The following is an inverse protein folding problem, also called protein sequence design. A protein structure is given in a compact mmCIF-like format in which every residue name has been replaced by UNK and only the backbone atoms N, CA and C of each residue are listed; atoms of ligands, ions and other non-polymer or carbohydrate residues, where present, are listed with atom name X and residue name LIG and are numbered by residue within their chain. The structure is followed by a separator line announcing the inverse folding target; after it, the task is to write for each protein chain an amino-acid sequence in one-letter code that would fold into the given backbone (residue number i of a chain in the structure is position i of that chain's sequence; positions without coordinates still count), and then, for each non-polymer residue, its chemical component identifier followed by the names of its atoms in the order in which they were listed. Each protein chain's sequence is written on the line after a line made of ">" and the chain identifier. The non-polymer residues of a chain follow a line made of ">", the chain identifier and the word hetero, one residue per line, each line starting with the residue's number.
data_IF_481202237577
#
_entry.id   IF_481202237577
#
_cell.length_a   1.000
_cell.length_b   1.000
_cell.length_c   1.000
_cell.angle_alpha   90.00
_cell.angle_beta   90.00
_cell.angle_gamma   90.00
#
_symmetry.space_group_name_H-M   'P 1'
#
loop_
_entity.id
_entity.type
_entity.pdbx_description
1 polymer ?
#
# COMPACT_ATOMS: atom_id res chain seq x y z
N UNK A 1 -59.10 -48.93 30.10
CA UNK A 1 -59.54 -48.07 29.34
C UNK A 1 -57.81 -48.57 28.82
N UNK A 2 -58.22 -49.42 28.01
CA UNK A 2 -56.87 -49.53 26.72
C UNK A 2 -56.20 -48.40 26.00
N UNK A 3 -55.18 -47.76 25.80
CA UNK A 3 -54.56 -47.01 25.52
C UNK A 3 -54.38 -47.69 23.65
N UNK A 4 -54.47 -47.02 22.55
CA UNK A 4 -54.52 -47.51 21.16
C UNK A 4 -52.73 -46.94 21.00
N UNK A 5 -52.13 -47.55 20.76
CA UNK A 5 -51.21 -47.12 19.97
C UNK A 5 -50.70 -45.91 18.76
N UNK A 6 -50.51 -44.51 18.93
CA UNK A 6 -50.67 -44.33 18.01
C UNK A 6 -49.08 -44.57 17.24
N UNK A 7 -49.58 -44.35 16.04
CA UNK A 7 -48.34 -45.19 15.22
C UNK A 7 -48.39 -43.85 14.22
N UNK A 8 -46.73 -42.88 14.50
CA UNK A 8 -46.50 -42.38 13.52
C UNK A 8 -46.63 -42.75 12.06
N UNK A 9 -47.20 -41.96 10.79
CA UNK A 9 -47.28 -42.33 9.49
C UNK A 9 -45.95 -42.31 9.15
N UNK A 10 -45.57 -43.06 8.37
CA UNK A 10 -43.97 -43.30 7.82
C UNK A 10 -44.39 -42.18 6.45
N UNK A 11 -43.52 -41.14 6.46
CA UNK A 11 -43.36 -40.03 5.07
C UNK A 11 -44.17 -39.82 4.13
N UNK A 12 -45.05 -39.21 4.96
CA UNK A 12 -46.30 -39.25 3.28
C UNK A 12 -45.36 -38.01 2.47
N UNK A 13 -45.40 -38.40 1.23
CA UNK A 13 -45.22 -37.52 0.07
C UNK A 13 -46.03 -36.17 0.26
N UNK A 14 -44.57 -34.99 0.46
CA UNK A 14 -45.57 -33.98 0.26
C UNK A 14 -46.23 -33.75 -0.84
N UNK A 15 -47.52 -33.43 -0.77
CA UNK A 15 -48.21 -33.66 -2.37
C UNK A 15 -48.12 -31.99 -3.17
N UNK A 16 -46.62 -32.13 -4.01
CA UNK A 16 -46.80 -31.20 -4.84
C UNK A 16 -47.66 -30.38 -5.82
N UNK A 17 -47.91 -29.71 -5.41
CA UNK A 17 -49.01 -28.86 -6.71
C UNK A 17 -48.61 -28.61 -7.93
N UNK A 18 -49.36 -29.76 -8.66
CA UNK A 18 -49.32 -29.54 -10.20
C UNK A 18 -49.57 -28.41 -10.88
N UNK A 19 -49.52 -28.65 -12.04
CA UNK A 19 -49.73 -27.07 -12.88
C UNK A 19 -51.37 -27.28 -12.98
N UNK A 20 -51.81 -28.22 -13.83
CA UNK A 20 -53.40 -28.90 -13.77
C UNK A 20 -54.04 -28.63 -12.63
N UNK A 21 -53.27 -28.90 -11.28
CA UNK A 21 -54.19 -28.86 -10.50
C UNK A 21 -54.14 -27.07 -9.82
N UNK A 22 -53.51 -26.38 -10.18
CA UNK A 22 -53.02 -25.09 -9.79
C UNK A 22 -54.34 -24.47 -10.83
N UNK A 23 -54.43 -24.73 -12.49
CA UNK A 23 -55.22 -24.25 -13.33
C UNK A 23 -56.73 -24.78 -12.89
N UNK A 24 -57.09 -25.40 -11.95
CA UNK A 24 -58.15 -25.81 -11.64
C UNK A 24 -58.86 -25.25 -10.43
N UNK A 25 -57.74 -24.86 -9.30
CA UNK A 25 -58.12 -24.34 -8.61
C UNK A 25 -58.37 -22.79 -8.58
N UNK A 26 -57.39 -22.35 -9.63
CA UNK A 26 -57.68 -20.85 -10.54
C UNK A 26 -59.11 -20.56 -11.13
N UNK A 27 -59.30 -21.99 -11.89
CA UNK A 27 -60.89 -21.34 -12.38
C UNK A 27 -61.76 -21.20 -11.57
N UNK A 28 -61.74 -21.90 -10.40
CA UNK A 28 -62.73 -22.17 -9.46
C UNK A 28 -62.18 -20.72 -8.25
N UNK A 29 -61.44 -20.09 -8.36
CA UNK A 29 -61.28 -18.84 -7.76
C UNK A 29 -60.76 -19.38 -6.06
N UNK A 30 -59.95 -20.44 -6.35
CA UNK A 30 -59.97 -21.14 -5.27
C UNK A 30 -58.27 -20.46 -4.25
N UNK A 31 -57.62 -19.96 -5.51
CA UNK A 31 -56.20 -19.20 -5.79
C UNK A 31 -56.11 -18.03 -6.47
N UNK A 32 -55.49 -17.18 -6.07
CA UNK A 32 -55.38 -15.52 -6.74
C UNK A 32 -54.02 -15.97 -7.92
N UNK A 33 -55.02 -14.73 -9.05
CA UNK A 33 -53.69 -15.35 -10.32
C UNK A 33 -51.90 -14.83 -9.85
N UNK A 34 -51.66 -14.04 -8.88
CA UNK A 34 -50.65 -14.02 -8.18
C UNK A 34 -50.37 -15.29 -7.64
N UNK A 35 -50.97 -16.09 -6.67
CA UNK A 35 -50.82 -17.78 -6.17
C UNK A 35 -50.52 -18.46 -7.29
N UNK A 36 -51.53 -18.51 -8.36
CA UNK A 36 -51.26 -19.56 -9.42
C UNK A 36 -50.42 -19.05 -10.52
N UNK A 37 -50.00 -18.21 -10.70
CA UNK A 37 -48.46 -17.70 -11.68
C UNK A 37 -47.18 -18.24 -10.75
N UNK A 38 -46.93 -18.10 -9.56
CA UNK A 38 -46.16 -18.36 -8.75
C UNK A 38 -45.57 -20.62 -8.41
N UNK A 39 -47.07 -20.92 -8.24
CA UNK A 39 -47.16 -22.33 -8.73
C UNK A 39 -47.14 -22.74 -10.37
N UNK A 40 -47.14 -22.04 -11.17
CA UNK A 40 -46.77 -22.30 -12.82
C UNK A 40 -45.30 -22.45 -12.88
N UNK A 41 -44.95 -21.13 -12.33
CA UNK A 41 -43.32 -21.32 -11.85
C UNK A 41 -42.39 -22.22 -11.32
N UNK A 42 -42.95 -22.84 -9.91
CA UNK A 42 -42.51 -23.45 -9.40
C UNK A 42 -42.85 -24.99 -10.25
N UNK A 43 -43.88 -25.30 -10.98
CA UNK A 43 -43.90 -26.55 -11.64
C UNK A 43 -42.74 -27.06 -13.12
N UNK A 44 -42.82 -25.65 -13.43
CA UNK A 44 -42.12 -25.87 -14.77
C UNK A 44 -40.75 -25.81 -14.66
N UNK A 45 -40.06 -25.22 -13.75
CA UNK A 45 -38.85 -24.66 -13.48
C UNK A 45 -38.08 -25.27 -11.98
N UNK A 46 -36.83 -25.69 -12.26
CA UNK A 46 -35.98 -26.12 -11.27
C UNK A 46 -35.05 -24.89 -10.83
N UNK A 47 -34.82 -24.97 -9.01
CA UNK A 47 -34.42 -23.25 -8.52
C UNK A 47 -33.38 -22.77 -9.14
N UNK A 48 -33.13 -21.58 -9.91
CA UNK A 48 -32.58 -20.62 -10.27
C UNK A 48 -32.83 -20.96 -12.28
N UNK A 49 -33.73 -21.16 -12.68
CA UNK A 49 -33.32 -21.11 -13.87
C UNK A 49 -34.38 -20.24 -14.44
N UNK A 50 -33.77 -19.24 -15.40
CA UNK A 50 -35.30 -18.41 -16.00
C UNK A 50 -36.07 -19.04 -17.20
N UNK A 51 -37.42 -19.01 -16.87
CA UNK A 51 -38.53 -19.29 -17.84
C UNK A 51 -38.52 -18.03 -19.04
N UNK A 52 -38.45 -17.93 -20.14
CA UNK A 52 -39.05 -17.74 -21.02
C UNK A 52 -40.16 -17.94 -21.89
N UNK A 53 -41.33 -17.15 -21.75
CA UNK A 53 -42.33 -17.36 -22.65
C UNK A 53 -42.38 -16.21 -23.24
N UNK A 54 -43.25 -16.66 -24.36
CA UNK A 54 -44.24 -16.08 -25.51
C UNK A 54 -45.74 -15.47 -24.10
N UNK A 55 -45.76 -14.39 -24.39
CA UNK A 55 -47.18 -14.34 -23.40
C UNK A 55 -48.47 -14.34 -24.12
N UNK A 56 -48.46 -14.22 -25.53
CA UNK A 56 -49.54 -14.36 -26.27
C UNK A 56 -50.57 -16.07 -26.18
N UNK A 57 -49.03 -16.76 -26.15
CA UNK A 57 -49.16 -18.45 -26.68
C UNK A 57 -49.56 -19.03 -24.91
N UNK A 58 -48.42 -18.25 -23.49
CA UNK A 58 -48.70 -18.45 -22.53
C UNK A 58 -50.14 -18.28 -21.84
N UNK A 59 -50.61 -16.93 -22.10
CA UNK A 59 -52.07 -16.62 -21.66
C UNK A 59 -53.07 -17.90 -22.39
N UNK A 60 -52.97 -17.98 -23.88
CA UNK A 60 -53.80 -19.14 -24.16
C UNK A 60 -54.01 -20.18 -23.63
N UNK A 61 -53.19 -20.76 -23.26
CA UNK A 61 -52.65 -22.78 -22.79
C UNK A 61 -53.01 -22.65 -21.36
N UNK A 62 -52.67 -21.96 -20.60
CA UNK A 62 -53.27 -21.31 -19.27
C UNK A 62 -54.47 -20.43 -18.72
N UNK A 63 -55.13 -20.18 -20.11
CA UNK A 63 -56.26 -19.61 -20.23
C UNK A 63 -56.13 -18.58 -18.84
N UNK A 64 -55.69 -17.77 -18.97
CA UNK A 64 -55.19 -16.09 -18.06
C UNK A 64 -55.63 -15.37 -18.94
N UNK A 65 -56.19 -14.47 -18.83
CA UNK A 65 -56.73 -13.03 -19.49
C UNK A 65 -55.03 -12.12 -19.50
N UNK A 66 -54.97 -11.69 -20.99
CA UNK A 66 -53.35 -11.21 -21.16
C UNK A 66 -53.45 -10.03 -19.33
N UNK A 67 -54.41 -9.00 -19.24
CA UNK A 67 -54.29 -8.42 -18.32
C UNK A 67 -53.85 -8.39 -17.07
N UNK A 68 -54.80 -9.76 -16.68
CA UNK A 68 -54.79 -10.80 -15.58
C UNK A 68 -52.88 -10.97 -15.26
N UNK A 69 -52.74 -11.37 -16.54
CA UNK A 69 -51.00 -11.93 -16.49
C UNK A 69 -50.35 -11.13 -16.10
N UNK A 70 -50.27 -9.80 -16.63
CA UNK A 70 -49.39 -8.96 -16.88
C UNK A 70 -50.14 -8.05 -14.69
N UNK A 71 -51.26 -7.74 -14.51
CA UNK A 71 -51.08 -7.22 -13.58
C UNK A 71 -50.33 -8.46 -12.32
N UNK A 72 -50.83 -9.48 -12.04
CA UNK A 72 -50.22 -11.10 -11.24
C UNK A 72 -48.70 -10.62 -11.13
N UNK A 73 -47.85 -10.43 -12.50
CA UNK A 73 -46.06 -10.55 -12.50
C UNK A 73 -45.80 -9.14 -12.05
N UNK A 74 -46.39 -8.39 -12.46
CA UNK A 74 -46.26 -6.75 -11.85
C UNK A 74 -46.65 -6.30 -10.54
N UNK A 75 -47.75 -6.91 -9.67
CA UNK A 75 -47.26 -7.16 -8.21
C UNK A 75 -46.46 -8.34 -7.86
N UNK A 76 -46.37 -9.28 -8.07
CA UNK A 76 -45.20 -9.96 -8.02
C UNK A 76 -44.07 -9.30 -7.83
N UNK A 77 -43.94 -8.40 -8.63
CA UNK A 77 -42.38 -7.36 -8.81
C UNK A 77 -42.33 -6.92 -7.71
N UNK A 78 -43.57 -6.00 -7.56
CA UNK A 78 -43.55 -4.61 -6.40
C UNK A 78 -43.15 -5.63 -5.19
N UNK A 79 -43.87 -6.87 -4.76
CA UNK A 79 -43.57 -7.63 -3.65
C UNK A 79 -42.53 -8.68 -3.38
N UNK A 80 -41.16 -8.62 -4.15
CA UNK A 80 -40.04 -8.66 -4.55
C UNK A 80 -40.36 -10.94 -4.70
N UNK A 81 -41.51 -11.19 -4.84
CA UNK A 81 -41.75 -12.78 -5.13
C UNK A 81 -41.14 -12.93 -6.98
N UNK A 82 -40.64 -11.98 -7.49
CA UNK A 82 -40.99 -12.77 -8.78
C UNK A 82 -40.26 -11.67 -9.57
N UNK A 83 -39.13 -12.03 -10.49
CA UNK A 83 -38.70 -10.89 -11.04
C UNK A 83 -39.15 -11.12 -12.70
N UNK A 84 -38.62 -10.47 -13.34
CA UNK A 84 -39.23 -10.21 -14.76
C UNK A 84 -38.84 -9.09 -15.77
N UNK A 85 -38.55 -9.09 -17.27
CA UNK A 85 -37.68 -8.98 -17.81
C UNK A 85 -38.41 -8.93 -19.32
N UNK A 86 -38.08 -7.99 -20.08
CA UNK A 86 -38.99 -7.99 -21.89
C UNK A 86 -37.82 -8.13 -22.56
N UNK A 87 -37.40 -8.57 -23.68
CA UNK A 87 -35.83 -9.26 -24.58
C UNK A 87 -36.66 -9.70 -25.70
N UNK A 88 -37.94 -8.64 -25.85
CA UNK A 88 -39.02 -9.21 -27.17
C UNK A 88 -39.76 -10.60 -26.74
N UNK A 89 -39.41 -11.41 -25.89
CA UNK A 89 -40.21 -12.16 -24.60
C UNK A 89 -39.96 -12.03 -23.65
N UNK A 90 -41.52 -12.60 -22.91
CA UNK A 90 -40.53 -12.28 -21.16
C UNK A 90 -40.31 -13.36 -20.63
N UNK A 91 -38.70 -13.13 -19.43
CA UNK A 91 -38.46 -13.91 -18.89
C UNK A 91 -38.78 -13.83 -17.66
N UNK A 92 -39.01 -14.83 -16.95
CA UNK A 92 -39.63 -14.97 -15.50
C UNK A 92 -38.44 -15.53 -14.59
N UNK A 93 -38.17 -15.33 -13.51
CA UNK A 93 -37.67 -15.97 -12.38
C UNK A 93 -37.65 -15.60 -10.79
N UNK A 94 -37.45 -16.58 -10.36
CA UNK A 94 -37.78 -16.54 -8.97
C UNK A 94 -36.36 -16.48 -8.55
N UNK A 95 -35.86 -15.56 -7.23
CA UNK A 95 -34.07 -15.46 -7.08
C UNK A 95 -34.35 -14.53 -6.09
N UNK A 96 -33.82 -14.99 -4.56
CA UNK A 96 -33.25 -14.47 -3.61
C UNK A 96 -31.85 -14.56 -3.98
N UNK A 97 -31.59 -14.97 -4.90
CA UNK A 97 -29.78 -15.28 -5.86
C UNK A 97 -29.42 -13.98 -6.20
N UNK A 98 -30.21 -13.47 -7.31
CA UNK A 98 -30.41 -11.96 -7.81
C UNK A 98 -29.96 -10.82 -6.84
N UNK A 99 -30.90 -11.14 -5.88
CA UNK A 99 -30.59 -9.73 -4.83
C UNK A 99 -29.47 -9.96 -3.74
N UNK A 100 -28.54 -11.08 -4.28
CA UNK A 100 -27.00 -10.93 -3.65
C UNK A 100 -25.95 -10.50 -4.67
N UNK A 101 -26.52 -10.80 -6.10
CA UNK A 101 -25.60 -10.05 -6.98
C UNK A 101 -26.45 -8.79 -7.00
N UNK A 102 -26.68 -7.82 -7.31
CA UNK A 102 -27.18 -6.79 -7.00
C UNK A 102 -26.34 -6.25 -6.01
N UNK A 103 -26.89 -7.07 -4.29
CA UNK A 103 -26.24 -6.35 -3.38
C UNK A 103 -24.58 -6.18 -3.15
N UNK A 104 -24.46 -7.59 -4.04
CA UNK A 104 -22.74 -7.84 -3.87
C UNK A 104 -22.12 -7.00 -4.87
N UNK A 105 -22.76 -6.33 -6.01
CA UNK A 105 -22.08 -5.45 -6.63
C UNK A 105 -22.41 -3.72 -6.53
N UNK A 106 -23.25 -3.62 -5.32
CA UNK A 106 -23.67 -2.33 -4.67
C UNK A 106 -22.24 -2.19 -3.28
N UNK A 107 -22.29 -3.55 -3.22
CA UNK A 107 -21.31 -3.66 -1.84
C UNK A 107 -19.47 -3.52 -2.56
N UNK A 108 -19.48 -4.02 -3.73
CA UNK A 108 -17.71 -3.56 -4.66
C UNK A 108 -18.20 -2.12 -4.96
N UNK A 109 -19.39 -1.42 -5.28
CA UNK A 109 -18.57 -0.05 -5.53
C UNK A 109 -18.39 0.57 -4.39
N UNK A 110 -19.40 -0.11 -3.04
CA UNK A 110 -19.03 1.01 -1.74
C UNK A 110 -17.51 0.62 -1.49
N UNK A 111 -17.14 -0.38 -1.58
CA UNK A 111 -15.64 -1.02 -1.81
C UNK A 111 -14.73 -0.55 -2.44
N UNK A 112 -14.77 -0.27 -3.61
CA UNK A 112 -13.90 0.73 -4.72
C UNK A 112 -14.19 2.38 -4.11
N UNK A 113 -15.00 2.67 -3.99
CA UNK A 113 -15.51 3.79 -3.18
C UNK A 113 -14.51 4.59 -2.28
N UNK A 114 -14.28 3.30 -1.30
CA UNK A 114 -13.88 3.58 0.12
C UNK A 114 -12.17 3.38 -0.66
N UNK A 115 -11.80 2.43 -1.07
CA UNK A 115 -10.75 2.27 -2.02
C UNK A 115 -10.16 3.64 -2.57
N UNK A 116 -10.94 3.91 -3.42
CA UNK A 116 -10.01 5.60 -4.13
C UNK A 116 -10.19 6.57 -3.11
N UNK A 117 -11.01 6.80 -2.09
CA UNK A 117 -10.54 7.63 -1.25
C UNK A 117 -9.65 7.30 -0.10
N UNK A 118 -9.17 6.08 0.15
CA UNK A 118 -7.79 5.86 0.37
C UNK A 118 -7.01 6.38 -0.31
N UNK A 119 -6.65 6.16 -1.58
CA UNK A 119 -5.88 6.15 -2.22
C UNK A 119 -5.45 7.87 -2.42
N UNK A 120 -6.43 8.32 -2.50
CA UNK A 120 -6.45 9.98 -2.10
C UNK A 120 -5.63 10.73 -1.30
N UNK A 121 -6.09 9.90 0.07
CA UNK A 121 -5.43 10.13 1.29
C UNK A 121 -3.88 9.97 1.73
N UNK A 122 -3.39 8.53 1.07
CA UNK A 122 -2.22 8.91 0.71
C UNK A 122 -1.12 9.06 -0.30
N UNK A 123 -1.59 9.69 -1.20
CA UNK A 123 -1.37 10.67 -2.11
C UNK A 123 -1.12 12.51 -1.85
N UNK A 124 -1.88 12.55 -0.09
CA UNK A 124 -1.85 13.62 0.15
C UNK A 124 -1.17 13.81 1.41
N UNK A 125 -0.89 12.68 2.17
CA UNK A 125 0.49 11.79 2.99
C UNK A 125 1.57 12.48 2.24
N UNK A 126 1.75 11.72 0.83
CA UNK A 126 3.01 11.48 0.16
C UNK A 126 3.68 13.09 -0.48
N UNK A 127 2.23 14.12 -0.42
CA UNK A 127 2.87 15.60 -0.71
C UNK A 127 3.13 16.46 0.46
N UNK A 128 2.53 16.03 1.60
CA UNK A 128 3.07 16.87 2.47
C UNK A 128 4.20 16.22 3.23
N UNK A 129 4.65 15.22 2.95
CA UNK A 129 6.02 14.31 3.61
C UNK A 129 7.20 15.39 2.51
N UNK A 130 6.79 14.92 1.18
CA UNK A 130 7.93 15.60 0.19
C UNK A 130 8.11 17.20 0.98
N UNK A 131 7.09 17.87 0.85
CA UNK A 131 7.11 19.25 1.54
C UNK A 131 7.63 19.29 3.06
N UNK A 132 7.26 18.91 3.95
CA UNK A 132 8.69 18.44 5.22
C UNK A 132 10.05 18.30 5.06
N UNK A 133 10.08 17.34 3.53
CA UNK A 133 11.49 17.44 3.61
C UNK A 133 12.38 18.44 2.84
N UNK A 134 11.44 18.96 1.89
CA UNK A 134 11.92 20.04 1.31
C UNK A 134 12.29 21.61 2.34
N UNK A 135 11.48 21.46 3.42
CA UNK A 135 11.99 22.40 4.51
C UNK A 135 12.60 22.01 5.12
N UNK A 136 13.17 20.89 5.92
CA UNK A 136 14.47 20.42 6.26
C UNK A 136 15.61 20.81 5.27
N UNK A 137 15.61 20.20 4.40
CA UNK A 137 16.96 20.90 3.18
C UNK A 137 16.72 22.20 3.27
N UNK A 138 16.16 23.12 3.13
CA UNK A 138 16.32 24.53 3.39
C UNK A 138 16.73 24.52 5.03
N UNK A 139 16.37 24.02 5.77
CA UNK A 139 16.56 24.43 7.39
C UNK A 139 18.57 23.86 7.40
N UNK A 140 18.41 22.81 6.71
CA UNK A 140 20.19 22.02 6.56
C UNK A 140 20.96 23.23 5.88
N UNK A 141 20.39 23.64 4.64
CA UNK A 141 21.24 24.87 4.28
C UNK A 141 21.68 25.93 4.92
N UNK A 142 20.37 26.55 5.66
CA UNK A 142 20.96 27.69 6.58
C UNK A 142 21.84 27.58 7.41
N UNK A 143 21.98 26.40 7.83
CA UNK A 143 22.35 25.52 9.27
C UNK A 143 23.94 26.04 8.52
N UNK A 144 23.95 24.96 7.67
CA UNK A 144 25.53 25.41 7.12
C UNK A 144 26.15 26.74 6.31
N UNK A 145 25.29 27.84 5.94
CA UNK A 145 25.74 29.02 5.67
C UNK A 145 25.90 29.69 6.87
N UNK A 146 25.26 29.39 8.27
CA UNK A 146 25.48 29.76 9.79
C UNK A 146 26.60 29.29 10.11
N UNK A 147 27.17 28.08 9.76
CA UNK A 147 28.60 27.55 9.95
C UNK A 147 29.78 28.25 9.66
N UNK A 148 29.24 28.37 8.11
CA UNK A 148 30.57 28.67 7.61
C UNK A 148 31.00 30.61 7.84
N UNK A 149 29.79 31.19 8.08
CA UNK A 149 29.58 32.05 8.68
C UNK A 149 30.40 32.54 10.02
N UNK A 150 30.54 30.98 10.82
CA UNK A 150 31.35 30.94 11.98
C UNK A 150 32.89 30.72 12.07
N UNK A 151 32.85 29.99 10.70
CA UNK A 151 33.96 29.96 11.00
C UNK A 151 34.95 31.04 10.42
N UNK A 152 34.38 31.67 9.22
CA UNK A 152 34.86 32.94 8.68
C UNK A 152 35.12 34.35 10.47
N UNK A 153 34.36 34.45 10.91
CA UNK A 153 34.32 35.28 12.01
C UNK A 153 35.88 34.85 12.84
N UNK A 154 35.28 33.68 13.23
CA UNK A 154 36.65 32.65 14.15
C UNK A 154 37.98 32.96 13.90
N UNK A 155 37.90 32.67 12.03
CA UNK A 155 39.57 32.95 11.75
C UNK A 155 40.14 34.50 11.46
N UNK A 156 38.68 35.45 11.22
CA UNK A 156 39.09 36.96 11.53
C UNK A 156 39.41 37.43 13.06
N UNK A 157 39.19 36.64 13.76
CA UNK A 157 39.35 37.20 15.06
C UNK A 157 41.01 36.09 15.08
N UNK A 158 41.04 35.35 15.26
CA UNK A 158 42.52 34.68 15.57
C UNK A 158 43.33 35.94 14.64
N UNK A 159 43.39 36.20 13.14
CA UNK A 159 44.18 36.92 12.43
C UNK A 159 44.05 37.77 13.40
N UNK A 160 43.20 38.82 13.91
CA UNK A 160 43.36 39.73 14.59
C UNK A 160 43.86 40.00 15.80
N UNK A 161 43.68 38.52 16.78
CA UNK A 161 44.61 38.16 17.60
C UNK A 161 46.61 38.46 17.34
N UNK A 162 46.76 37.46 16.16
CA UNK A 162 48.05 37.54 16.02
C UNK A 162 48.52 38.63 15.54
N UNK A 163 47.88 39.66 15.07
CA UNK A 163 48.58 40.77 15.09
C UNK A 163 48.64 41.83 15.64
N UNK A 164 47.98 41.48 16.75
CA UNK A 164 48.04 41.96 18.24
C UNK A 164 49.30 42.01 18.21
N UNK A 165 49.50 40.39 18.73
CA UNK A 165 50.88 39.59 19.28
C UNK A 165 51.92 40.28 18.59
N UNK A 166 52.16 40.20 17.00
CA UNK A 166 53.35 41.20 16.22
C UNK A 166 53.38 42.34 16.91
N UNK A 167 52.52 43.07 17.22
CA UNK A 167 52.78 44.39 17.27
C UNK A 167 53.18 44.20 18.64
N UNK A 168 52.69 43.63 19.81
CA UNK A 168 53.28 43.84 20.84
C UNK A 168 54.91 43.22 20.78
N UNK A 169 55.19 42.22 20.80
CA UNK A 169 57.10 41.69 20.37
C UNK A 169 57.73 43.00 19.60
N UNK A 170 57.08 43.84 18.78
CA UNK A 170 57.76 44.99 18.25
C UNK A 170 57.98 46.03 19.02
N UNK A 171 57.31 46.60 20.36
CA UNK A 171 57.12 47.36 21.24
C UNK A 171 58.18 47.09 22.48
N UNK A 172 58.17 45.48 22.89
CA UNK A 172 59.39 45.16 23.85
C UNK A 172 60.85 45.24 22.99
N UNK A 173 60.67 45.21 21.81
CA UNK A 173 62.29 44.99 21.10
C UNK A 173 62.70 46.31 21.21
N UNK A 174 62.02 47.43 21.22
CA UNK A 174 62.17 48.63 20.27
C UNK A 174 62.61 49.52 22.42
N UNK A 175 62.29 48.88 23.29
CA UNK A 175 62.44 49.11 24.68
C UNK A 175 64.01 48.60 24.69
N UNK A 176 64.11 47.57 24.47
CA UNK A 176 65.96 46.89 24.82
C UNK A 176 66.74 47.54 24.14
N UNK A 177 66.63 48.12 23.06
CA UNK A 177 68.02 48.79 22.62
C UNK A 177 68.30 50.18 22.82
N UNK A 178 67.80 50.67 24.13
CA UNK A 178 68.24 51.77 24.66
C UNK A 178 68.63 51.60 26.11
N UNK A 179 69.45 50.28 26.39
CA UNK A 179 69.62 50.23 27.31
C UNK A 179 71.18 50.13 27.01
N UNK A 180 72.26 51.03 27.43
CA UNK A 180 73.66 50.98 27.78
C UNK A 180 74.37 49.95 28.18
N UNK A 181 75.90 49.96 27.95
CA UNK A 181 76.41 49.00 28.53
C UNK A 181 77.12 49.37 30.08
N UNK A 182 76.48 48.92 31.32
CA UNK A 182 77.10 49.10 32.48
C UNK A 182 78.17 47.83 32.98
N UNK A 183 78.83 47.69 33.03
CA UNK A 183 80.26 46.38 33.35
C UNK A 183 79.69 46.39 34.95
N UNK A 184 80.10 44.90 34.99
CA UNK A 184 80.20 44.40 35.87
C UNK A 184 79.82 44.28 37.53
N UNK A 185 78.99 43.06 37.69
CA UNK A 185 79.72 42.32 39.07
C UNK A 185 79.77 40.86 39.25
N UNK A 186 80.02 40.06 39.78
CA UNK A 186 80.19 38.73 40.32
C UNK A 186 78.67 38.28 41.27
N UNK A 187 78.14 36.78 40.81
CA UNK A 187 78.00 35.87 41.68
C UNK A 187 77.44 36.41 43.38
N UNK A 188 76.05 35.40 44.19
CA UNK A 188 76.87 34.00 44.27
C UNK A 188 75.52 33.32 43.93
N UNK A 189 75.35 31.94 44.74
CA UNK A 189 74.32 31.33 44.61
C UNK A 189 73.08 31.24 45.50
N UNK A 190 72.26 29.82 44.70
CA UNK A 190 71.40 29.10 45.84
C UNK A 190 69.84 29.87 46.02
N UNK A 191 69.00 29.38 46.54
CA UNK A 191 67.98 28.38 47.32
C UNK A 191 66.59 28.18 46.14
N UNK A 192 66.30 26.59 46.43
CA UNK A 192 65.22 26.16 45.46
C UNK A 192 64.15 26.07 46.72
N UNK A 193 63.04 26.11 46.33
CA UNK A 193 62.01 25.19 46.94
C UNK A 193 61.27 24.50 45.98
N UNK A 194 60.46 23.22 46.80
CA UNK A 194 59.35 22.49 46.41
C UNK A 194 58.49 22.60 46.45
N UNK A 195 57.37 21.54 45.59
CA UNK A 195 55.91 21.90 45.40
C UNK A 195 55.38 22.11 43.95
N UNK A 196 54.67 20.76 43.49
CA UNK A 196 53.99 20.62 43.80
C UNK A 196 52.73 20.09 43.23
N UNK A 197 52.37 19.20 42.34
CA UNK A 197 51.63 19.09 41.32
C UNK A 197 51.37 18.07 40.54
N UNK A 198 51.00 16.70 40.49
CA UNK A 198 50.50 15.63 39.84
C UNK A 198 49.93 16.37 39.17
N UNK A 199 49.80 15.70 37.80
CA UNK A 199 48.54 15.76 36.15
C UNK A 199 47.86 14.35 36.86
N UNK A 200 46.56 15.03 36.96
CA UNK A 200 45.41 14.08 37.35
C UNK A 200 45.47 13.23 36.26
N UNK A 201 45.88 11.76 35.89
CA UNK A 201 45.10 10.62 35.86
C UNK A 201 43.76 10.97 35.04
N UNK A 202 42.92 11.35 34.22
CA UNK A 202 41.86 11.42 33.99
C UNK A 202 42.13 9.51 33.11
N UNK A 203 40.87 8.91 33.71
CA UNK A 203 40.35 7.72 33.78
C UNK A 203 39.67 7.47 32.37
N UNK A 204 39.93 6.72 30.90
CA UNK A 204 39.87 6.62 30.14
C UNK A 204 38.75 5.53 30.80
N UNK A 205 37.23 6.15 30.79
CA UNK A 205 36.36 5.10 30.82
C UNK A 205 36.33 4.23 29.23
N UNK A 206 36.58 3.37 29.47
CA UNK A 206 36.25 2.20 27.91
C UNK A 206 35.35 1.95 28.06
N UNK A 207 34.31 2.45 27.24
CA UNK A 207 32.79 2.25 27.04
C UNK A 207 33.02 1.12 26.11
N UNK A 208 32.74 -0.39 26.54
CA UNK A 208 32.44 -1.74 25.64
C UNK A 208 31.50 -1.45 24.74
N UNK A 209 31.68 -1.60 23.42
CA UNK A 209 30.21 -1.08 22.75
C UNK A 209 30.20 -2.86 22.43
N UNK A 210 28.85 -2.89 23.27
CA UNK A 210 28.04 -4.36 22.74
C UNK A 210 27.66 -4.43 21.29
N UNK A 211 27.69 -5.07 20.43
CA UNK A 211 26.76 -5.43 19.76
C UNK A 211 27.37 -4.77 18.18
N UNK A 212 28.29 -5.67 17.91
CA UNK A 212 28.85 -5.10 16.16
C UNK A 212 27.83 -5.15 15.71
N UNK A 213 26.47 -4.23 15.30
CA UNK A 213 26.08 -4.16 13.91
C UNK A 213 26.65 -4.67 12.85
N UNK A 214 26.83 -5.07 11.90
CA UNK A 214 26.88 -5.28 10.55
C UNK A 214 26.27 -3.89 10.06
N UNK A 215 27.65 -3.36 9.48
CA UNK A 215 27.29 -2.11 8.80
C UNK A 215 26.57 -1.94 7.44
N UNK A 216 25.28 -1.75 7.90
CA UNK A 216 24.30 -1.61 6.57
C UNK A 216 24.89 -0.43 5.59
N UNK A 217 25.38 -0.66 4.84
CA UNK A 217 25.76 0.34 3.88
C UNK A 217 24.72 1.09 3.30
N UNK A 218 24.31 2.40 3.61
CA UNK A 218 23.31 2.91 3.05
C UNK A 218 23.78 3.69 1.43
N UNK A 219 23.14 2.80 0.65
CA UNK A 219 23.42 3.66 -0.65
C UNK A 219 22.92 4.94 -0.86
N UNK A 220 24.10 5.84 -1.45
CA UNK A 220 22.89 7.30 -0.82
C UNK A 220 22.62 7.26 -2.65
N UNK A 221 21.64 8.12 -2.82
CA UNK A 221 20.72 8.42 -3.92
C UNK A 221 21.01 8.41 -5.41
N UNK A 222 22.52 9.15 -5.08
CA UNK A 222 23.71 9.32 -6.73
C UNK A 222 23.88 7.55 -6.66
N UNK A 223 24.38 6.92 -5.86
CA UNK A 223 24.99 5.42 -6.13
C UNK A 223 23.78 4.74 -6.30
N UNK A 224 22.27 4.85 -5.89
CA UNK A 224 21.37 4.23 -6.64
C UNK A 224 20.68 4.52 -8.16
N UNK A 225 21.26 6.07 -8.65
CA UNK A 225 21.22 6.59 -9.27
C UNK A 225 21.79 5.86 -10.73
N UNK A 226 23.71 6.11 -10.05
CA UNK A 226 24.36 5.24 -11.35
C UNK A 226 24.49 3.94 -11.18
N UNK A 227 23.53 3.31 -10.22
CA UNK A 227 23.31 1.50 -10.29
C UNK A 227 22.15 1.68 -11.26
N UNK A 228 21.08 2.11 -11.60
CA UNK A 228 19.88 2.33 -12.30
C UNK A 228 20.44 2.85 -13.81
N UNK A 229 21.14 4.14 -14.27
CA UNK A 229 21.64 4.17 -15.49
C UNK A 229 22.61 2.54 -15.72
N UNK A 230 23.43 2.13 -14.65
CA UNK A 230 24.61 0.95 -15.29
C UNK A 230 23.69 -0.07 -16.09
N UNK A 231 22.46 -0.33 -15.49
CA UNK A 231 21.20 -1.43 -15.07
C UNK A 231 20.78 -1.08 -16.74
N UNK A 232 20.38 -0.16 -16.72
CA UNK A 232 20.03 0.58 -18.09
C UNK A 232 20.74 0.24 -19.13
N UNK A 233 22.17 0.20 -19.37
CA UNK A 233 22.85 0.18 -19.84
C UNK A 233 23.67 -1.32 -20.33
N UNK A 234 22.64 -2.25 -19.40
CA UNK A 234 22.94 -3.63 -19.66
C UNK A 234 24.02 -4.35 -18.59
N UNK A 235 24.81 -3.44 -17.80
CA UNK A 235 25.80 -3.61 -17.33
C UNK A 235 25.32 -3.56 -15.63
N UNK A 236 24.69 -5.14 -15.41
CA UNK A 236 24.18 -5.61 -13.78
C UNK A 236 25.24 -5.10 -12.88
N UNK A 237 25.17 -4.70 -11.68
CA UNK A 237 25.61 -4.74 -10.69
C UNK A 237 25.97 -6.20 -10.31
N UNK A 238 27.11 -6.83 -9.66
CA UNK A 238 27.49 -7.57 -8.61
C UNK A 238 26.72 -8.22 -8.06
N UNK A 239 26.47 -9.36 -7.65
CA UNK A 239 25.89 -10.23 -6.70
C UNK A 239 25.75 -10.12 -5.09
N UNK A 240 26.96 -9.71 -4.99
CA UNK A 240 27.25 -8.69 -3.31
C UNK A 240 26.50 -7.16 -3.29
N UNK A 241 26.09 -6.69 -4.49
CA UNK A 241 25.03 -5.27 -4.38
C UNK A 241 23.79 -5.91 -4.33
N UNK A 242 23.38 -7.12 -5.04
CA UNK A 242 21.33 -7.99 -4.95
C UNK A 242 21.83 -8.32 -3.32
N UNK A 243 22.55 -8.85 -2.84
CA UNK A 243 22.44 -9.09 -1.60
C UNK A 243 22.01 -8.19 -0.62
N UNK A 244 22.75 -6.99 -0.79
CA UNK A 244 22.24 -5.96 0.50
C UNK A 244 21.13 -5.36 0.16
N UNK A 245 20.08 -4.92 -0.83
CA UNK A 245 18.87 -4.66 -0.86
C UNK A 245 18.09 -5.68 -0.22
N UNK A 246 17.11 -4.71 0.39
CA UNK A 246 16.24 -6.03 0.75
C UNK A 246 14.78 -6.38 -0.64
N UNK A 247 14.12 -7.22 -1.08
CA UNK A 247 13.44 -7.61 -1.47
C UNK A 247 12.39 -6.96 -2.51
N UNK A 248 12.45 -6.17 -1.18
CA UNK A 248 10.95 -4.92 -1.28
C UNK A 248 11.48 -3.93 -2.11
N UNK A 249 12.81 -3.09 -1.54
CA UNK A 249 13.14 -2.24 -2.39
C UNK A 249 13.49 -2.15 -3.61
N UNK A 250 14.00 -3.42 -4.32
CA UNK A 250 14.62 -3.85 -5.95
C UNK A 250 12.83 -3.58 -5.92
N UNK A 251 11.68 -4.38 -5.66
CA UNK A 251 10.52 -4.04 -6.12
C UNK A 251 9.95 -2.71 -7.05
N UNK A 252 9.83 -1.94 -5.81
CA UNK A 252 10.11 -0.47 -5.93
C UNK A 252 10.82 0.34 -7.24
N UNK A 253 12.31 -0.36 -6.93
CA UNK A 253 12.72 0.56 -7.75
C UNK A 253 12.51 -0.06 -9.29
N UNK A 254 12.09 -1.30 -9.60
CA UNK A 254 12.10 -2.03 -10.91
C UNK A 254 10.54 -1.38 -11.19
N UNK A 255 9.60 -1.08 -10.39
CA UNK A 255 8.62 -1.09 -10.95
C UNK A 255 8.35 0.74 -11.20
N UNK A 256 9.30 1.49 -10.50
CA UNK A 256 9.51 2.92 -10.97
C UNK A 256 10.22 3.50 -12.28
N UNK A 257 11.31 2.10 -12.39
CA UNK A 257 12.36 2.04 -13.87
C UNK A 257 11.07 1.71 -14.91
N UNK A 258 10.09 0.80 -14.69
CA UNK A 258 9.27 0.29 -15.50
C UNK A 258 8.26 1.91 -16.15
N UNK A 259 7.79 2.14 -15.41
CA UNK A 259 6.52 3.49 -15.53
C UNK A 259 8.12 4.30 -16.08
N UNK A 260 8.39 4.78 -15.25
CA UNK A 260 9.44 5.95 -16.36
C UNK A 260 10.13 5.95 -18.02
N UNK A 261 10.05 4.60 -18.22
CA UNK A 261 10.05 3.99 -19.26
C UNK A 261 9.10 3.33 -20.13
N UNK A 262 7.88 3.43 -19.65
CA UNK A 262 6.65 3.21 -20.28
C UNK A 262 6.37 1.67 -20.42
N UNK A 263 7.05 0.76 -20.21
CA UNK A 263 7.07 -0.43 -20.30
C UNK A 263 5.84 -0.92 -19.95
N UNK A 264 5.35 -1.74 -20.41
CA UNK A 264 4.16 -2.64 -20.07
C UNK A 264 4.53 -3.84 -19.80
N UNK A 265 4.74 -3.84 -18.42
CA UNK A 265 4.69 -5.06 -17.97
C UNK A 265 4.44 -6.47 -18.12
N UNK A 266 2.72 -6.35 -18.61
CA UNK A 266 2.71 -7.39 -19.47
C UNK A 266 2.66 -7.88 -20.54
N UNK A 267 3.72 -7.00 -21.66
CA UNK A 267 4.18 -7.20 -22.71
C UNK A 267 5.46 -7.90 -22.49
N UNK A 268 6.22 -7.68 -21.18
CA UNK A 268 7.56 -7.92 -20.97
C UNK A 268 7.40 -9.66 -21.09
N UNK A 269 6.64 -10.32 -20.56
CA UNK A 269 6.88 -12.02 -20.98
C UNK A 269 6.46 -12.36 -22.36
N UNK A 270 5.85 -11.17 -23.07
CA UNK A 270 5.77 -11.46 -24.75
C UNK A 270 6.87 -10.62 -25.94
N UNK A 271 7.56 -9.81 -25.89
CA UNK A 271 8.74 -10.04 -26.55
C UNK A 271 9.97 -9.70 -26.20
N UNK A 272 10.91 -9.73 -27.25
CA UNK A 272 11.91 -9.35 -27.19
C UNK A 272 12.80 -9.03 -26.65
N UNK A 273 12.50 -9.66 -25.27
CA UNK A 273 13.43 -10.04 -23.86
C UNK A 273 14.81 -10.69 -24.24
N UNK A 274 15.72 -10.12 -23.48
CA UNK A 274 17.16 -11.74 -23.69
C UNK A 274 16.74 -12.26 -22.65
N UNK A 275 16.90 -13.69 -22.86
CA UNK A 275 16.35 -14.70 -22.36
C UNK A 275 17.22 -14.97 -20.96
N UNK A 276 18.33 -14.39 -20.93
CA UNK A 276 18.65 -14.10 -19.36
C UNK A 276 17.82 -13.25 -18.10
N UNK A 277 17.59 -12.12 -19.11
CA UNK A 277 16.53 -11.71 -18.47
C UNK A 277 15.22 -12.17 -17.69
N UNK A 278 14.71 -13.18 -18.62
CA UNK A 278 13.44 -13.79 -18.50
C UNK A 278 13.21 -14.66 -17.62
N UNK A 279 14.81 -15.62 -17.56
CA UNK A 279 14.90 -16.38 -16.25
C UNK A 279 14.98 -15.93 -15.60
N UNK A 280 16.03 -14.92 -15.09
CA UNK A 280 16.52 -13.76 -13.75
C UNK A 280 14.79 -13.43 -13.21
N UNK A 281 13.60 -13.13 -13.73
CA UNK A 281 12.82 -12.45 -13.61
C UNK A 281 11.74 -13.84 -13.39
N UNK A 282 11.80 -14.73 -13.86
CA UNK A 282 10.83 -16.40 -13.87
C UNK A 282 11.08 -16.99 -12.09
N UNK A 283 12.99 -16.52 -12.03
CA UNK A 283 13.20 -17.15 -10.91
C UNK A 283 13.19 -16.60 -9.62
N UNK A 284 12.92 -14.84 -9.87
CA UNK A 284 12.28 -14.21 -8.66
C UNK A 284 10.65 -14.40 -8.31
N UNK A 285 9.77 -14.23 -9.17
CA UNK A 285 8.53 -14.57 -9.48
C UNK A 285 8.18 -15.85 -8.56
N UNK A 286 9.31 -17.34 -8.71
CA UNK A 286 8.77 -18.14 -7.89
C UNK A 286 9.12 -18.38 -6.44
N UNK A 287 10.81 -17.35 -6.67
CA UNK A 287 11.06 -16.94 -4.72
C UNK A 287 10.06 -16.86 -4.32
N UNK A 288 8.85 -15.26 -4.99
CA UNK A 288 7.93 -14.62 -4.43
C UNK A 288 6.71 -15.70 -3.86
N UNK A 289 6.35 -16.48 -5.02
CA UNK A 289 5.80 -17.37 -4.57
C UNK A 289 6.03 -18.31 -3.42
N UNK A 290 6.84 -18.70 -2.77
CA UNK A 290 7.30 -19.72 -2.21
C UNK A 290 7.22 -19.26 -0.30
N UNK A 291 7.25 -17.85 -0.47
CA UNK A 291 7.47 -17.32 0.52
C UNK A 291 5.93 -16.00 1.06
N UNK A 292 4.93 -16.95 0.35
CA UNK A 292 3.45 -15.97 0.54
C UNK A 292 2.80 -17.46 1.33
N UNK A 293 3.52 -18.62 1.61
CA UNK A 293 2.75 -19.82 1.98
C UNK A 293 3.65 -20.29 3.27
#
# INVERSE_FOLDING_TARGET
>A
MSSLPVSKPKNQPFFKMTAERAKSDYKQKLITAEAYMLYLLDSHRSVGWKWTIEPKEFCKTWEIPRSTFYRAISSLKSKGKLNWEVQGKITLWRGSDIGIEDSLTNGIDNLTNETCSLTNGIDNLTNETCSLTNGIDNLTNETAVLLMGKQGTQSLVQQEFENLTDIKQRETDSTESVSLPLTHNQEPPAIAPFGGASPATALNEEEVPRDAEVPQVKLTNDELKTHLDAAVKGVMPSDDVIGQLRDSDYWVCFRRAAEVHNWDLGQLFQSDVPAHLKEHMRSLAEKFKRRRF
#
